data_IF_196221699861
#
_entry.id   IF_196221699861
#
_cell.length_a   1.000
_cell.length_b   1.000
_cell.length_c   1.000
_cell.angle_alpha   90.00
_cell.angle_beta   90.00
_cell.angle_gamma   90.00
#
_symmetry.space_group_name_H-M   'P 1'
#
loop_
_entity.id
_entity.type
_entity.pdbx_description
1 polymer ?
#
# COMPACT_ATOMS: atom_id res chain seq x y z
N UNK A 1 14.67 -3.99 -9.68
CA UNK A 1 13.38 -3.97 -8.33
C UNK A 1 12.44 -3.28 -8.59
N UNK A 2 11.29 -3.28 -8.10
CA UNK A 2 10.06 -2.77 -8.34
C UNK A 2 9.00 -2.85 -6.66
N UNK A 3 8.05 -1.98 -7.06
CA UNK A 3 7.07 -1.93 -5.81
C UNK A 3 5.97 -2.72 -6.25
N UNK A 4 5.22 -2.96 -4.88
CA UNK A 4 3.98 -3.78 -5.10
C UNK A 4 3.07 -2.67 -4.32
N UNK A 5 1.93 -1.75 -4.67
CA UNK A 5 1.86 -0.65 -3.69
C UNK A 5 0.13 -0.51 -4.19
N UNK A 6 -0.81 -1.59 -4.00
CA UNK A 6 -2.18 -1.61 -4.13
C UNK A 6 -3.15 -0.73 -3.34
N UNK A 7 -3.70 -0.14 -3.71
CA UNK A 7 -4.61 0.90 -3.39
C UNK A 7 -5.92 0.21 -3.54
N UNK A 8 -6.73 -0.08 -2.20
CA UNK A 8 -8.29 -1.04 -2.34
C UNK A 8 -9.15 0.73 -1.20
N UNK A 9 -10.19 0.36 -2.40
CA UNK A 9 -11.57 1.52 -2.00
C UNK A 9 -12.48 0.80 -1.30
N UNK A 10 -13.12 1.88 -0.23
CA UNK A 10 -14.79 0.79 0.58
C UNK A 10 -15.50 0.77 -1.25
N UNK A 11 -15.61 1.75 -1.83
CA UNK A 11 -16.42 2.25 -3.11
C UNK A 11 -15.93 2.02 -4.57
N UNK A 12 -16.34 2.74 -5.08
CA UNK A 12 -15.80 3.10 -6.45
C UNK A 12 -14.07 3.64 -6.48
N UNK A 13 -13.77 2.66 -7.21
CA UNK A 13 -11.98 2.80 -7.23
C UNK A 13 -11.38 4.19 -8.46
N UNK A 14 -12.32 5.20 -8.96
CA UNK A 14 -12.27 5.93 -9.91
C UNK A 14 -11.60 7.15 -8.98
N UNK A 15 -10.68 8.21 -8.94
CA UNK A 15 -10.26 9.00 -7.98
C UNK A 15 -10.20 10.54 -8.93
N UNK A 16 -9.86 11.59 -8.57
CA UNK A 16 -9.98 12.97 -8.57
C UNK A 16 -8.88 13.72 -7.48
N UNK A 17 -7.91 14.35 -8.62
CA UNK A 17 -7.00 15.06 -8.04
C UNK A 17 -7.39 16.43 -7.09
N UNK A 18 -7.20 17.16 -6.39
CA UNK A 18 -7.67 18.47 -5.74
C UNK A 18 -6.71 19.38 -6.24
N UNK A 19 -7.31 20.59 -6.22
CA UNK A 19 -6.68 21.74 -6.59
C UNK A 19 -5.23 21.92 -5.88
N UNK A 20 -4.91 21.32 -4.94
CA UNK A 20 -3.72 21.36 -4.74
C UNK A 20 -2.42 20.65 -5.76
N UNK A 21 -3.43 20.20 -6.86
CA UNK A 21 -2.27 19.29 -7.48
C UNK A 21 -1.54 18.07 -6.93
N UNK A 22 -1.82 18.08 -6.09
CA UNK A 22 -1.39 16.02 -5.01
C UNK A 22 -2.18 15.26 -4.57
N UNK A 23 -3.37 15.75 -4.09
CA UNK A 23 -4.06 15.05 -3.27
C UNK A 23 -4.75 14.34 -4.09
N UNK A 24 -5.01 12.70 -3.91
CA UNK A 24 -6.09 11.86 -4.97
C UNK A 24 -6.85 11.54 -3.96
N UNK A 25 -8.54 11.38 -4.65
CA UNK A 25 -9.17 11.20 -3.53
C UNK A 25 -10.03 10.25 -4.73
N UNK A 26 -10.78 9.70 -3.76
CA UNK A 26 -12.17 8.79 -4.52
C UNK A 26 -13.25 10.00 -4.67
N UNK A 27 -13.62 9.49 -6.30
CA UNK A 27 -14.98 10.26 -6.34
C UNK A 27 -16.22 10.28 -5.74
N UNK A 28 -15.95 8.86 -4.54
CA UNK A 28 -17.82 9.13 -3.99
C UNK A 28 -16.84 8.69 -2.49
N UNK A 29 -16.00 9.66 -1.72
CA UNK A 29 -15.27 10.25 -0.42
C UNK A 29 -15.36 8.46 -0.16
N UNK A 30 -15.27 7.47 -0.62
CA UNK A 30 -15.21 6.45 0.59
C UNK A 30 -13.60 6.27 1.23
N UNK A 31 -13.72 5.63 2.11
CA UNK A 31 -12.04 5.36 2.60
C UNK A 31 -11.26 4.47 1.44
N UNK A 32 -10.62 4.61 1.66
CA UNK A 32 -9.42 3.98 0.54
C UNK A 32 -8.04 3.76 1.92
N UNK A 33 -7.18 2.45 1.56
CA UNK A 33 -5.96 2.38 2.35
C UNK A 33 -5.02 1.22 1.35
N UNK A 34 -3.52 1.82 1.99
CA UNK A 34 -2.49 1.68 0.68
C UNK A 34 -1.51 0.93 1.96
N UNK A 35 -0.90 -0.44 1.80
CA UNK A 35 0.13 -1.00 1.64
C UNK A 35 1.50 -0.76 0.60
N UNK A 36 2.56 -0.91 0.63
CA UNK A 36 3.68 -0.85 -0.02
C UNK A 36 4.65 -1.86 0.13
N UNK A 37 5.30 -2.48 -0.80
CA UNK A 37 6.58 -3.02 -0.63
C UNK A 37 7.53 -3.09 -1.55
N UNK A 38 8.80 -2.29 -1.53
CA UNK A 38 9.66 -2.57 -2.99
C UNK A 38 10.58 -3.94 -2.67
N UNK A 39 10.81 -4.67 -3.92
CA UNK A 39 10.56 -5.79 -3.82
C UNK A 39 12.41 -5.88 -5.08
N UNK A 40 13.15 -6.90 -4.47
CA UNK A 40 13.56 -7.80 -5.69
C UNK A 40 13.48 -9.39 -6.10
N UNK A 41 13.07 -9.41 -7.41
CA UNK A 41 13.87 -10.94 -8.05
C UNK A 41 14.75 -11.57 -7.79
N UNK A 42 14.91 -12.55 -7.19
CA UNK A 42 16.08 -13.43 -6.59
C UNK A 42 15.71 -15.16 -7.28
N UNK A 43 16.78 -16.12 -8.01
CA UNK A 43 16.37 -17.31 -8.23
C UNK A 43 15.98 -18.13 -7.28
N UNK A 44 15.60 -17.73 -6.21
CA UNK A 44 14.48 -18.32 -5.48
C UNK A 44 13.15 -17.72 -5.00
N UNK A 45 12.98 -16.46 -5.89
CA UNK A 45 11.84 -15.83 -5.75
C UNK A 45 11.88 -14.47 -5.31
N UNK A 46 10.66 -13.40 -5.17
CA UNK A 46 10.77 -12.09 -4.45
C UNK A 46 11.29 -12.15 -3.37
N UNK A 47 11.88 -11.01 -3.16
CA UNK A 47 12.89 -10.99 -2.13
C UNK A 47 12.19 -9.29 -1.66
N UNK A 48 11.73 -9.05 -0.36
CA UNK A 48 11.23 -7.92 0.36
C UNK A 48 11.97 -6.95 1.02
N UNK A 49 12.35 -5.93 0.38
CA UNK A 49 13.25 -4.65 0.92
C UNK A 49 12.96 -4.23 1.88
N UNK A 50 11.87 -3.93 2.01
CA UNK A 50 10.64 -2.81 2.92
C UNK A 50 10.62 -3.43 4.51
N UNK A 51 11.54 -4.02 5.31
CA UNK A 51 10.94 -4.32 6.20
C UNK A 51 12.04 -4.08 7.53
N UNK A 52 11.26 -4.05 8.77
CA UNK A 52 12.25 -3.78 10.41
C UNK A 52 13.49 -4.22 10.24
N UNK A 53 14.77 -4.44 10.97
CA UNK A 53 15.65 -5.32 11.44
C UNK A 53 15.09 -6.61 11.84
N UNK A 54 13.74 -6.45 12.59
CA UNK A 54 13.22 -7.74 12.91
C UNK A 54 12.25 -8.88 11.88
N UNK A 55 12.29 -8.26 10.52
CA UNK A 55 11.23 -8.73 9.61
C UNK A 55 10.59 -8.37 9.47
N UNK A 56 9.83 -7.74 10.44
CA UNK A 56 8.12 -7.02 10.54
C UNK A 56 8.44 -6.07 9.46
N UNK A 57 6.64 -6.12 8.89
CA UNK A 57 5.98 -4.67 7.91
C UNK A 57 4.88 -4.20 8.55
N UNK A 58 4.46 -3.04 7.46
CA UNK A 58 3.29 -2.07 8.30
C UNK A 58 2.05 -2.92 8.25
N UNK A 59 1.51 -3.92 7.06
CA UNK A 59 0.75 -5.03 7.51
C UNK A 59 0.70 -5.48 8.96
N UNK A 60 1.99 -6.14 9.16
CA UNK A 60 1.87 -7.24 10.18
C UNK A 60 1.20 -6.48 11.43
N UNK A 61 1.78 -5.17 11.52
CA UNK A 61 1.46 -3.99 12.75
C UNK A 61 0.15 -3.61 12.73
N UNK A 62 -0.58 -3.55 11.69
CA UNK A 62 -2.07 -3.17 11.58
C UNK A 62 -3.29 -4.58 11.46
N UNK A 63 -2.32 -5.77 10.89
CA UNK A 63 -3.24 -6.98 11.66
C UNK A 63 -3.21 -7.12 13.25
N UNK A 64 -2.22 -6.81 13.70
CA UNK A 64 -2.29 -7.09 14.92
C UNK A 64 -3.19 -5.96 15.60
N UNK A 65 -3.74 -5.00 15.33
CA UNK A 65 -4.52 -3.84 15.92
C UNK A 65 -5.99 -4.24 15.66
N UNK A 66 -6.40 -5.20 14.41
CA UNK A 66 -7.61 -5.96 13.91
C UNK A 66 -8.19 -6.94 14.69
N UNK A 67 -7.70 -7.99 15.08
CA UNK A 67 -8.45 -9.10 15.89
C UNK A 67 -7.89 -8.63 17.35
#
# INVERSE_FOLDING_TARGET
TFTIEPMLTLGAPEAVVWEDGWTAVTIDGTRTAQFEHTLVMAPEGAERLTVTEAGECAHDLVRAALV
#
